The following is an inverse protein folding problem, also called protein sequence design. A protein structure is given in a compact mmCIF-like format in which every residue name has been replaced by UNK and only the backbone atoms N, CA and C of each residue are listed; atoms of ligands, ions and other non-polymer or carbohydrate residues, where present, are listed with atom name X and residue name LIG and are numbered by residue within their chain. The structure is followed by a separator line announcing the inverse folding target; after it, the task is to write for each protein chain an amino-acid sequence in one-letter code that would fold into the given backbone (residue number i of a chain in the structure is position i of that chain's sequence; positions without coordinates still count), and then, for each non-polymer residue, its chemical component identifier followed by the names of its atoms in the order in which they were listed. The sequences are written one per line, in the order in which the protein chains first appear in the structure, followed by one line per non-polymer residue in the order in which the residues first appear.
data_IF_672008849514
#
_entry.id   IF_672008849514
#
_cell.length_a   1.000
_cell.length_b   1.000
_cell.length_c   1.000
_cell.angle_alpha   90.00
_cell.angle_beta   90.00
_cell.angle_gamma   90.00
#
_symmetry.space_group_name_H-M   'P 1'
#
loop_
_entity.id
_entity.type
_entity.pdbx_description
1 polymer ?
#
# COMPACT_ATOMS: atom_id res chain seq x y z
N UNK A 1 -22.61 -12.35 -32.79
CA UNK A 1 -21.19 -12.67 -32.52
C UNK A 1 -20.94 -12.00 -30.71
N UNK A 2 -21.31 -12.44 -29.89
CA UNK A 2 -21.60 -11.91 -28.49
C UNK A 2 -20.39 -12.38 -27.72
N UNK A 3 -19.20 -11.62 -27.69
CA UNK A 3 -18.25 -12.18 -26.39
C UNK A 3 -18.41 -11.05 -25.12
N UNK A 4 -18.86 -11.79 -24.55
CA UNK A 4 -19.37 -11.94 -23.06
C UNK A 4 -18.33 -11.96 -22.29
N UNK A 5 -17.27 -11.24 -21.77
CA UNK A 5 -16.76 -11.63 -20.62
C UNK A 5 -16.76 -10.98 -20.05
N UNK A 6 -17.51 -12.29 -18.77
CA UNK A 6 -17.44 -11.44 -17.50
C UNK A 6 -16.55 -12.50 -16.76
N UNK A 7 -15.05 -11.73 -16.38
CA UNK A 7 -14.62 -12.91 -15.44
C UNK A 7 -15.40 -12.48 -13.97
N UNK A 8 -15.97 -13.70 -13.83
CA UNK A 8 -16.31 -13.88 -12.20
C UNK A 8 -15.42 -14.15 -12.04
N UNK A 9 -14.86 -12.93 -10.98
CA UNK A 9 -14.09 -13.62 -10.25
C UNK A 9 -14.40 -13.98 -8.48
N UNK A 10 -15.08 -15.20 -8.91
CA UNK A 10 -14.30 -16.00 -7.24
C UNK A 10 -13.70 -16.16 -6.73
N UNK A 11 -12.77 -15.15 -6.12
CA UNK A 11 -11.94 -15.59 -5.44
C UNK A 11 -11.85 -14.98 -3.55
N UNK A 12 -13.21 -15.63 -3.23
CA UNK A 12 -13.15 -15.42 -1.83
C UNK A 12 -12.38 -15.60 -0.88
N UNK A 13 -11.03 -17.37 -1.76
CA UNK A 13 -10.33 -17.65 -0.66
C UNK A 13 -9.12 -16.99 -0.81
N UNK A 14 -8.93 -15.62 -1.61
CA UNK A 14 -7.92 -14.96 -1.69
C UNK A 14 -8.13 -13.85 -0.80
N UNK A 15 -9.17 -13.42 -0.25
CA UNK A 15 -9.63 -12.77 0.50
C UNK A 15 -8.99 -12.54 2.15
N UNK A 16 -8.56 -14.01 2.61
CA UNK A 16 -8.44 -14.24 4.18
C UNK A 16 -6.89 -13.92 4.26
N UNK A 17 -6.02 -14.44 3.31
CA UNK A 17 -4.50 -14.84 3.78
C UNK A 17 -3.89 -13.52 3.06
N UNK A 18 -4.42 -12.11 2.72
CA UNK A 18 -3.70 -11.14 1.82
C UNK A 18 -4.42 -10.07 2.21
N UNK A 19 -4.71 -9.48 3.15
CA UNK A 19 -4.70 -8.22 3.52
C UNK A 19 -3.96 -7.15 2.71
N UNK A 20 -4.20 -6.94 1.47
CA UNK A 20 -3.11 -6.49 0.68
C UNK A 20 -3.59 -4.64 1.05
N UNK A 21 -3.13 -4.15 1.98
CA UNK A 21 -3.15 -2.63 2.58
C UNK A 21 -2.70 -2.13 1.99
N UNK A 22 -1.56 -2.46 0.81
CA UNK A 22 -1.31 -1.45 -0.11
C UNK A 22 -2.51 -1.06 -1.52
N UNK A 23 -3.10 -2.88 -1.82
CA UNK A 23 -4.13 -2.55 -2.59
C UNK A 23 -5.51 -1.43 -2.54
N UNK A 24 -6.05 -1.90 -0.95
CA UNK A 24 -6.97 -1.50 -0.54
C UNK A 24 -6.64 0.18 -0.90
N UNK A 25 -5.52 0.99 0.09
CA UNK A 25 -5.11 2.51 0.28
C UNK A 25 -5.02 2.94 -1.06
N UNK A 26 -4.38 1.86 -2.32
CA UNK A 26 -4.18 2.63 -3.75
C UNK A 26 -5.77 2.58 -4.31
N UNK A 27 -6.74 1.69 -4.48
CA UNK A 27 -8.00 1.92 -4.35
C UNK A 27 -8.85 2.97 -3.67
N UNK A 28 -8.41 3.14 -2.65
CA UNK A 28 -9.27 4.69 -1.89
C UNK A 28 -8.61 5.94 -2.20
N UNK A 29 -7.50 5.99 -2.83
CA UNK A 29 -6.77 7.09 -3.33
C UNK A 29 -7.43 7.62 -4.68
N UNK A 30 -7.76 6.56 -5.35
CA UNK A 30 -7.87 6.26 -6.75
C UNK A 30 -9.77 6.56 -6.68
N UNK A 31 -10.53 5.91 -5.83
CA UNK A 31 -11.45 6.40 -6.01
C UNK A 31 -11.96 8.04 -5.64
N UNK A 32 -10.80 8.41 -4.67
CA UNK A 32 -11.27 9.62 -4.20
C UNK A 32 -10.71 10.61 -5.58
N UNK A 33 -9.90 10.39 -6.01
CA UNK A 33 -8.88 11.18 -7.22
C UNK A 33 -7.97 11.69 -6.91
N UNK A 34 -7.50 11.30 -5.45
CA UNK A 34 -6.16 11.57 -4.86
C UNK A 34 -5.29 11.11 -5.32
N UNK A 35 -3.98 12.26 -5.59
CA UNK A 35 -2.53 11.50 -6.28
C UNK A 35 -2.06 11.50 -5.46
N UNK A 36 -1.41 9.84 -5.10
CA UNK A 36 -0.62 9.53 -4.36
C UNK A 36 1.07 8.98 -4.43
N UNK A 37 1.77 9.23 -3.76
CA UNK A 37 3.50 8.73 -4.03
C UNK A 37 3.60 7.91 -2.63
N UNK A 38 4.68 6.27 -3.01
CA UNK A 38 5.41 6.20 -1.90
C UNK A 38 7.14 6.87 -2.22
N UNK A 39 7.68 7.12 -1.04
CA UNK A 39 9.28 8.06 -1.20
C UNK A 39 9.72 7.21 -0.44
N UNK A 40 10.51 6.81 -0.66
CA UNK A 40 11.73 6.78 0.78
C UNK A 40 12.29 7.59 1.27
N UNK A 41 11.85 7.94 2.72
CA UNK A 41 12.36 9.28 3.98
C UNK A 41 13.85 8.92 3.95
N UNK A 42 14.18 7.45 4.58
CA UNK A 42 15.12 7.32 5.33
C UNK A 42 15.59 5.87 4.92
N UNK A 43 17.00 5.80 4.86
CA UNK A 43 17.65 4.49 4.92
C UNK A 43 18.75 4.45 6.30
N UNK A 44 18.52 3.63 7.17
CA UNK A 44 19.13 3.13 8.07
C UNK A 44 19.61 1.88 8.74
N UNK A 45 20.93 1.39 8.74
CA UNK A 45 21.73 0.25 8.82
C UNK A 45 22.63 -0.53 8.24
N UNK A 46 23.37 -0.76 8.84
CA UNK A 46 24.61 -1.76 8.23
C UNK A 46 23.96 -2.41 6.35
N UNK A 47 24.84 -2.67 5.50
CA UNK A 47 24.71 -3.39 4.32
C UNK A 47 23.82 -4.53 4.16
N UNK A 48 23.53 -5.46 5.65
CA UNK A 48 23.24 -6.18 5.37
C UNK A 48 21.73 -6.16 6.47
N UNK A 49 21.42 -5.42 6.96
CA UNK A 49 20.50 -4.53 8.21
C UNK A 49 20.02 -3.46 8.15
N UNK A 50 19.83 -3.48 6.63
CA UNK A 50 19.13 -1.86 6.37
C UNK A 50 17.73 -2.22 6.45
N UNK A 51 17.41 -1.10 7.49
CA UNK A 51 16.12 -0.56 7.74
C UNK A 51 15.77 0.78 6.74
N UNK A 52 14.68 0.55 5.71
CA UNK A 52 14.18 1.26 4.95
C UNK A 52 12.94 2.47 5.32
N UNK A 53 12.98 3.71 6.04
CA UNK A 53 11.90 4.34 6.41
C UNK A 53 11.39 4.86 4.85
N UNK A 54 9.73 4.44 4.82
CA UNK A 54 8.69 4.66 3.62
C UNK A 54 7.82 5.46 3.79
N UNK A 55 8.12 6.89 3.11
CA UNK A 55 6.24 7.50 3.36
C UNK A 55 5.71 7.26 2.12
N UNK A 56 4.12 6.94 2.74
CA UNK A 56 2.86 7.63 1.75
C UNK A 56 3.05 8.75 1.72
N UNK A 57 2.57 9.82 0.53
CA UNK A 57 2.23 11.02 0.55
C UNK A 57 0.65 10.98 -0.17
N UNK A 58 0.01 11.94 0.00
CA UNK A 58 -1.22 12.51 -1.20
C UNK A 58 -1.49 13.82 -1.25
N UNK A 59 -0.94 13.85 -2.68
CA UNK A 59 -0.48 15.49 -3.01
C UNK A 59 1.06 15.73 -2.44
N UNK A 60 1.15 16.74 -1.53
CA UNK A 60 2.27 17.26 -0.65
C UNK A 60 2.75 16.59 0.58
N UNK A 61 1.33 16.13 1.19
CA UNK A 61 0.89 15.64 2.35
C UNK A 61 1.63 14.59 3.07
N UNK A 62 2.10 14.03 4.27
CA UNK A 62 2.25 12.71 4.35
C UNK A 62 1.64 12.06 5.33
N UNK A 63 0.69 11.38 4.52
CA UNK A 63 -0.31 10.58 5.26
C UNK A 63 -0.21 9.98 6.24
N UNK A 64 1.26 8.48 5.96
CA UNK A 64 1.70 8.13 6.77
C UNK A 64 3.13 7.31 6.10
N UNK A 65 3.33 6.91 7.42
CA UNK A 65 5.17 6.15 6.98
C UNK A 65 5.04 5.24 7.83
N UNK A 66 5.98 4.17 7.55
CA UNK A 66 6.71 3.12 8.00
C UNK A 66 8.38 2.65 7.53
N UNK A 67 8.70 1.73 8.80
CA UNK A 67 9.94 0.98 8.57
C UNK A 67 9.64 -0.56 7.96
N UNK A 68 10.75 -0.76 7.17
CA UNK A 68 10.56 -2.26 6.87
C UNK A 68 11.98 -2.59 6.57
N UNK A 69 12.70 -4.00 6.23
CA UNK A 69 13.90 -4.68 6.43
C UNK A 69 14.02 -4.30 4.35
N UNK A 70 12.65 -3.54 3.92
CA UNK A 70 13.17 -3.44 2.29
C UNK A 70 12.30 -2.01 1.98
N UNK A 71 12.07 -1.64 0.73
CA UNK A 71 11.64 -0.59 0.60
C UNK A 71 9.89 -1.22 0.28
N UNK A 72 9.52 -2.59 -0.32
CA UNK A 72 7.94 -3.07 -0.41
C UNK A 72 7.52 -3.39 1.21
N UNK A 73 8.36 -3.88 1.97
CA UNK A 73 7.76 -4.16 3.19
C UNK A 73 7.55 -2.75 4.13
N UNK A 74 8.13 -1.56 3.84
CA UNK A 74 8.23 -0.42 3.92
C UNK A 74 6.59 0.38 3.63
N UNK A 75 6.64 0.12 2.13
CA UNK A 75 5.27 0.74 1.70
C UNK A 75 3.83 -0.50 2.00
N UNK A 76 4.45 -1.46 2.46
CA UNK A 76 3.26 -2.49 2.85
C UNK A 76 3.11 -1.79 4.10
N UNK A 77 3.77 -1.42 5.00
CA UNK A 77 3.69 -1.21 6.20
C UNK A 77 3.16 -0.11 6.30
N UNK A 78 3.78 1.07 5.60
CA UNK A 78 2.85 2.29 5.65
C UNK A 78 1.31 2.23 5.08
N UNK A 79 1.39 1.46 3.80
CA UNK A 79 -0.17 1.12 3.79
C UNK A 79 -1.65 0.82 4.89
N UNK A 80 -0.92 -0.11 5.51
CA UNK A 80 -0.57 -0.79 7.11
C UNK A 80 -1.36 0.68 8.02
N UNK A 81 -0.72 0.99 8.22
CA UNK A 81 -0.59 2.16 8.97
C UNK A 81 -1.72 3.23 9.16
N UNK A 82 -2.07 3.35 7.52
CA UNK A 82 -3.08 4.58 6.92
C UNK A 82 -4.30 3.74 7.56
N UNK A 83 -4.30 2.60 6.77
CA UNK A 83 -5.93 1.87 6.73
C UNK A 83 -6.30 1.65 8.26
N UNK A 84 -4.90 1.54 9.21
CA UNK A 84 -5.61 1.28 10.54
C UNK A 84 -6.02 2.76 11.34
N UNK A 85 -5.59 4.04 10.61
CA UNK A 85 -5.67 5.00 10.74
C UNK A 85 -6.83 5.61 10.50
N UNK A 86 -7.10 5.27 9.38
CA UNK A 86 -8.77 5.49 8.85
C UNK A 86 -9.56 4.23 8.55
N UNK A 87 -9.90 3.48 9.37
CA UNK A 87 -11.21 2.45 9.01
C UNK A 87 -12.10 3.22 8.54
N UNK A 88 -12.53 2.69 7.31
CA UNK A 88 -14.12 3.11 7.05
C UNK A 88 -15.13 3.55 7.69
#
# INVERSE_FOLDING_TARGET
MQTIVLPFIENSDLLLTTHNYKSEVIEYFQSKKLSFRFEELSRIGEQHNSTFTMGLFVGDELVAQAEGGSKKKGEEAASKIFYNQNPE
#
